data_IF_956592972326
#
_entry.id   IF_956592972326
#
_cell.length_a   1.000
_cell.length_b   1.000
_cell.length_c   1.000
_cell.angle_alpha   90.00
_cell.angle_beta   90.00
_cell.angle_gamma   90.00
#
_symmetry.space_group_name_H-M   'P 1'
#
loop_
_entity.id
_entity.type
_entity.pdbx_description
1 polymer ?
#
# COMPACT_ATOMS: atom_id res chain seq x y z
N UNK A 1 21.00 -10.80 50.87
CA UNK A 1 20.55 -10.96 49.46
C UNK A 1 19.82 -9.69 48.56
N UNK A 2 20.27 -8.71 48.54
CA UNK A 2 19.27 -7.56 48.35
C UNK A 2 18.21 -7.47 47.05
N UNK A 3 16.98 -8.15 47.04
CA UNK A 3 16.22 -7.74 46.20
C UNK A 3 16.19 -6.08 45.54
N UNK A 4 16.91 -6.44 44.18
CA UNK A 4 16.75 -5.58 43.64
C UNK A 4 14.60 -5.30 43.00
N UNK A 5 14.23 -4.53 42.96
CA UNK A 5 13.11 -4.12 42.72
C UNK A 5 13.00 -3.42 41.30
N UNK A 6 12.77 -4.06 40.00
CA UNK A 6 13.00 -2.88 39.14
C UNK A 6 11.40 -2.69 38.74
N UNK A 7 11.13 -0.84 39.85
CA UNK A 7 10.00 -0.17 39.52
C UNK A 7 9.67 0.46 38.19
N UNK A 8 9.65 0.18 36.70
CA UNK A 8 8.92 0.63 35.87
C UNK A 8 7.47 1.43 36.21
N UNK A 9 7.61 2.63 35.09
CA UNK A 9 6.33 3.05 34.71
C UNK A 9 6.31 3.33 33.68
N UNK A 10 5.78 2.76 32.70
CA UNK A 10 5.09 2.87 31.55
C UNK A 10 4.03 3.72 31.34
N UNK A 11 4.74 5.10 31.00
CA UNK A 11 3.41 6.50 30.75
C UNK A 11 2.68 5.98 29.35
N UNK A 12 3.51 5.16 28.69
CA UNK A 12 2.61 4.44 27.40
C UNK A 12 2.65 2.85 26.93
N UNK A 13 1.59 2.59 27.69
CA UNK A 13 1.37 0.95 27.44
C UNK A 13 0.95 0.33 26.10
N UNK A 14 1.10 -0.85 25.62
CA UNK A 14 0.61 -1.67 24.36
C UNK A 14 -0.61 -0.77 23.49
N UNK A 15 -1.20 -0.65 23.98
CA UNK A 15 -2.73 0.12 24.04
C UNK A 15 -2.68 1.66 22.91
N UNK A 16 -1.71 2.25 23.59
CA UNK A 16 -1.36 3.78 23.21
C UNK A 16 -0.67 3.53 21.60
N UNK A 17 0.25 2.48 21.92
CA UNK A 17 1.43 1.87 20.15
C UNK A 17 0.53 1.30 19.53
N UNK A 18 -0.95 0.74 19.71
CA UNK A 18 -1.46 0.01 18.81
C UNK A 18 -2.52 1.16 18.21
N UNK A 19 -3.04 2.29 19.07
CA UNK A 19 -3.50 3.26 18.17
C UNK A 19 -3.24 4.10 17.73
N UNK A 20 -1.73 4.17 17.78
CA UNK A 20 -0.84 4.89 17.24
C UNK A 20 -0.47 4.52 15.54
N UNK A 21 -0.36 3.31 15.61
CA UNK A 21 0.08 1.83 14.84
C UNK A 21 -1.23 2.23 13.56
N UNK A 22 -2.34 1.99 14.29
CA UNK A 22 -3.54 1.42 13.35
C UNK A 22 -3.75 2.99 12.80
N UNK A 23 -4.08 4.03 13.50
CA UNK A 23 -3.76 5.74 12.66
C UNK A 23 -3.14 6.00 11.87
N UNK A 24 -1.73 5.18 11.91
CA UNK A 24 -0.76 5.63 10.96
C UNK A 24 -0.60 4.29 9.76
N UNK A 25 -0.95 3.41 9.87
CA UNK A 25 -1.27 2.64 9.12
C UNK A 25 -2.60 2.80 7.93
N UNK A 26 -3.70 3.61 8.43
CA UNK A 26 -4.87 3.57 7.45
C UNK A 26 -4.55 5.13 6.94
N UNK A 27 -3.70 6.01 7.45
CA UNK A 27 -2.89 6.82 6.44
C UNK A 27 -1.81 6.34 5.58
N UNK A 28 -1.09 5.27 5.88
CA UNK A 28 -0.29 5.00 4.84
C UNK A 28 -1.00 3.89 3.34
N UNK A 29 -2.04 3.54 3.87
CA UNK A 29 -2.88 3.02 3.21
C UNK A 29 -4.05 3.92 2.49
N UNK A 30 -4.48 5.07 2.78
CA UNK A 30 -4.73 6.13 2.55
C UNK A 30 -3.59 6.46 0.93
N UNK A 31 -2.06 6.26 1.29
CA UNK A 31 -1.37 6.94 0.59
C UNK A 31 -1.00 6.11 -0.34
N UNK A 32 -1.15 4.50 -0.16
CA UNK A 32 -0.92 3.56 -1.23
C UNK A 32 -2.43 3.80 -2.32
N UNK A 33 -3.12 3.69 -1.82
CA UNK A 33 -4.73 4.27 -2.82
C UNK A 33 -4.49 5.54 -3.66
N UNK A 34 -3.52 6.43 -3.29
CA UNK A 34 -3.37 7.55 -4.17
C UNK A 34 -1.61 7.34 -4.49
N UNK A 35 -0.81 6.91 -4.17
CA UNK A 35 -0.11 5.95 -5.34
C UNK A 35 -0.10 4.96 -6.22
N UNK A 36 -1.52 4.57 -6.04
CA UNK A 36 -1.73 3.42 -6.97
C UNK A 36 -2.37 3.90 -8.10
N UNK A 37 -3.50 4.98 -7.86
CA UNK A 37 -4.45 5.86 -8.36
C UNK A 37 -3.35 6.57 -9.63
N UNK A 38 -2.16 7.31 -8.56
CA UNK A 38 -1.32 7.59 -10.25
C UNK A 38 -0.29 6.39 -11.00
N UNK A 39 -0.08 5.23 -10.31
CA UNK A 39 0.36 4.84 -10.99
C UNK A 39 -0.71 3.77 -12.25
N UNK A 40 -2.09 3.82 -11.74
CA UNK A 40 -2.98 3.81 -13.07
C UNK A 40 -3.38 4.75 -14.13
N UNK A 41 -2.59 6.01 -13.93
CA UNK A 41 -3.26 7.37 -14.45
C UNK A 41 -1.61 7.18 -15.72
N UNK A 42 -0.55 6.65 -15.41
CA UNK A 42 0.63 6.61 -15.83
C UNK A 42 0.98 5.21 -17.05
N UNK A 43 0.09 4.14 -16.25
CA UNK A 43 0.66 2.63 -16.60
C UNK A 43 -0.43 2.88 -18.06
N UNK A 44 0.53 2.27 -19.26
CA UNK A 44 0.20 1.84 -20.47
C UNK A 44 -1.36 1.68 -21.32
N UNK A 45 -2.25 2.58 -21.81
CA UNK A 45 -3.52 2.35 -21.86
C UNK A 45 -4.16 1.47 -22.53
N UNK A 46 -3.06 0.59 -23.42
CA UNK A 46 -3.78 -0.45 -24.03
C UNK A 46 -4.15 -2.18 -23.43
N UNK A 47 -3.13 -1.77 -21.92
CA UNK A 47 -3.92 -2.85 -20.86
C UNK A 47 -4.68 -2.22 -19.97
N UNK A 48 -5.70 -2.48 -20.41
CA UNK A 48 -7.20 -2.45 -19.14
C UNK A 48 -6.50 -3.66 -18.22
N UNK A 49 -6.48 -4.38 -18.61
CA UNK A 49 -6.42 -5.45 -17.35
C UNK A 49 -4.39 -5.25 -16.56
N UNK A 50 -3.88 -4.41 -16.69
CA UNK A 50 -2.25 -4.12 -15.71
C UNK A 50 -3.19 -3.06 -14.64
N UNK A 51 -4.17 -2.03 -15.65
CA UNK A 51 -4.58 -1.28 -14.64
C UNK A 51 -5.22 -1.67 -13.38
N UNK A 52 -6.70 -2.48 -14.29
CA UNK A 52 -7.39 -3.16 -12.98
C UNK A 52 -6.39 -4.18 -11.95
N UNK A 53 -5.24 -4.68 -12.43
CA UNK A 53 -4.53 -5.06 -11.25
C UNK A 53 -3.69 -4.79 -10.53
N UNK A 54 -3.45 -3.57 -10.64
CA UNK A 54 -2.63 -2.38 -9.49
C UNK A 54 -3.49 -2.82 -8.03
N UNK A 55 -2.81 -3.29 -7.13
CA UNK A 55 -3.69 -3.44 -5.62
C UNK A 55 -2.64 -2.73 -4.92
N UNK A 56 -3.43 -2.76 -3.46
CA UNK A 56 -3.23 -1.98 -2.69
C UNK A 56 -3.39 -2.50 -1.52
N UNK A 57 -2.14 -3.21 -0.51
CA UNK A 57 -2.13 -4.24 0.45
C UNK A 57 -1.63 -3.98 2.04
N UNK A 58 -1.90 -4.00 3.11
CA UNK A 58 -1.45 -3.70 4.27
C UNK A 58 -0.98 -5.58 4.85
N UNK A 59 0.43 -4.76 5.11
CA UNK A 59 1.70 -6.08 5.77
C UNK A 59 2.03 -7.14 5.02
N UNK A 60 1.83 -7.15 3.78
CA UNK A 60 2.11 -8.60 3.03
C UNK A 60 2.07 -7.82 1.38
N UNK A 61 2.36 -8.91 0.45
CA UNK A 61 1.95 -8.69 -1.18
C UNK A 61 0.50 -9.60 -0.80
N UNK A 62 -0.33 -9.14 -1.73
CA UNK A 62 -1.72 -9.85 -2.08
C UNK A 62 -1.25 -11.05 -2.25
N UNK A 63 -2.26 -12.49 -2.85
CA UNK A 63 -2.72 -13.01 -3.72
C UNK A 63 -2.60 -12.51 -5.07
N UNK A 64 -1.36 -13.17 -5.91
CA UNK A 64 -1.21 -12.49 -6.86
C UNK A 64 -2.02 -12.70 -8.25
N UNK A 65 -2.37 -14.04 -7.77
CA UNK A 65 -2.82 -14.80 -9.28
C UNK A 65 -4.56 -14.48 -8.59
N UNK A 66 -5.01 -14.55 -7.69
CA UNK A 66 -6.56 -13.91 -7.54
C UNK A 66 -6.58 -12.45 -8.27
N UNK A 67 -5.59 -12.13 -7.86
CA UNK A 67 -5.83 -10.06 -8.27
C UNK A 67 -5.79 -9.99 -9.43
N UNK A 68 -4.63 -11.11 -10.31
CA UNK A 68 -4.61 -11.28 -11.82
C UNK A 68 -6.34 -11.74 -12.80
N UNK A 69 -6.59 -12.73 -11.90
CA UNK A 69 -8.23 -13.66 -11.95
C UNK A 69 -8.78 -12.12 -12.05
N UNK A 70 -9.23 -11.89 -11.18
CA UNK A 70 -10.37 -10.40 -10.86
C UNK A 70 -9.78 -9.32 -11.71
N UNK A 71 -8.61 -9.43 -12.29
CA UNK A 71 -8.11 -7.72 -12.92
C UNK A 71 -8.57 -8.47 -14.47
N UNK A 72 -9.14 -9.68 -14.50
CA UNK A 72 -9.67 -10.18 -16.14
C UNK A 72 -10.83 -9.64 -16.28
N UNK A 73 -11.92 -10.16 -15.21
CA UNK A 73 -13.28 -10.35 -15.01
C UNK A 73 -14.40 -9.21 -14.58
N UNK A 74 -13.16 -8.35 -13.65
CA UNK A 74 -13.58 -6.60 -13.90
C UNK A 74 -13.54 -5.92 -14.90
N UNK A 75 -15.16 -4.68 -14.95
CA UNK A 75 -15.42 -4.05 -15.65
C UNK A 75 -14.72 -3.13 -15.03
N UNK A 76 -14.00 -2.22 -16.05
CA UNK A 76 -14.51 -0.63 -15.81
C UNK A 76 -14.10 -0.21 -14.20
N UNK A 77 -12.81 -0.43 -13.79
CA UNK A 77 -11.89 0.20 -12.05
C UNK A 77 -11.22 1.12 -12.83
N UNK A 78 -11.84 2.40 -12.19
CA UNK A 78 -11.27 3.51 -12.19
C UNK A 78 -10.52 4.07 -10.80
N UNK A 79 -10.21 3.58 -9.76
CA UNK A 79 -9.37 3.39 -8.80
C UNK A 79 -8.72 2.14 -8.17
N UNK A 80 -8.02 1.79 -7.86
CA UNK A 80 -6.70 0.65 -7.64
C UNK A 80 -7.42 -0.39 -6.56
N UNK A 81 -7.17 -2.03 -6.35
CA UNK A 81 -7.90 -2.63 -5.40
C UNK A 81 -7.63 -2.57 -3.96
N UNK A 82 -8.10 -1.54 -3.51
CA UNK A 82 -7.66 -2.02 -1.97
C UNK A 82 -8.32 -2.91 -0.73
N UNK A 83 -7.22 -3.69 -0.62
CA UNK A 83 -7.60 -4.82 -0.15
C UNK A 83 -8.41 -4.66 1.56
N UNK A 84 -8.93 -5.01 2.01
CA UNK A 84 -9.76 -4.69 3.18
C UNK A 84 -9.02 -5.66 4.25
N UNK A 85 -8.64 -7.05 4.00
CA UNK A 85 -7.92 -7.29 4.76
C UNK A 85 -6.80 -7.59 4.71
N UNK A 86 -5.29 -7.44 5.71
CA UNK A 86 -4.13 -7.27 6.19
C UNK A 86 -3.76 -8.61 5.95
N UNK A 87 -3.00 -8.55 4.94
CA UNK A 87 -2.05 -9.74 4.14
C UNK A 87 -0.92 -10.35 5.09
N UNK A 88 -0.24 -9.76 6.21
CA UNK A 88 1.16 -10.09 6.92
C UNK A 88 1.37 -9.48 7.94
N UNK A 89 2.04 -9.49 8.97
CA UNK A 89 2.60 -8.49 9.57
C UNK A 89 3.55 -7.59 10.02
N UNK A 90 4.10 -6.91 8.78
CA UNK A 90 4.74 -6.32 8.63
C UNK A 90 4.43 -4.47 8.84
N UNK A 91 4.89 -3.51 9.37
CA UNK A 91 4.26 -1.82 9.33
C UNK A 91 4.83 -1.44 8.14
N UNK A 92 3.84 -1.92 7.00
CA UNK A 92 3.83 -1.52 5.46
C UNK A 92 2.80 -1.42 4.66
N UNK A 93 2.73 -0.64 3.78
CA UNK A 93 1.39 -0.91 2.44
C UNK A 93 2.26 -1.26 1.10
N UNK A 94 1.70 -2.00 0.61
CA UNK A 94 2.38 -2.41 -0.79
C UNK A 94 1.24 -1.93 -2.13
N UNK A 95 1.95 -1.33 -2.55
CA UNK A 95 1.47 -1.15 -4.19
C UNK A 95 2.03 -2.37 -5.24
N UNK A 96 1.43 -3.10 -5.68
CA UNK A 96 1.97 -4.19 -6.56
C UNK A 96 0.59 -4.07 -8.15
N UNK A 97 1.25 -4.66 -8.80
CA UNK A 97 0.85 -4.97 -10.19
C UNK A 97 0.88 -6.43 -10.78
N UNK A 98 -0.18 -6.93 -10.97
CA UNK A 98 0.34 -9.13 -11.22
C UNK A 98 -0.48 -8.74 -13.09
N UNK A 99 0.19 -8.72 -13.83
CA UNK A 99 -0.32 -9.70 -15.22
C UNK A 99 1.04 -9.66 -15.76
N UNK A 100 1.39 -11.00 -16.67
CA UNK A 100 2.29 -11.08 -17.43
C UNK A 100 2.52 -9.63 -18.27
N UNK A 101 1.76 -9.03 -18.57
CA UNK A 101 2.47 -7.73 -19.34
C UNK A 101 2.72 -7.00 -18.04
N UNK A 102 2.36 -6.72 -17.00
CA UNK A 102 2.96 -5.40 -15.88
C UNK A 102 4.41 -6.11 -15.69
N UNK A 103 5.01 -7.02 -15.77
CA UNK A 103 6.88 -7.55 -15.81
C UNK A 103 7.22 -6.97 -16.76
N UNK A 104 6.87 -7.48 -18.02
CA UNK A 104 7.01 -6.71 -19.71
C UNK A 104 7.51 -5.35 -19.32
N UNK A 105 6.17 -4.39 -19.01
CA UNK A 105 5.93 -3.15 -19.16
C UNK A 105 6.97 -2.36 -18.33
N UNK A 106 7.00 -2.80 -16.81
CA UNK A 106 7.85 -2.36 -15.61
C UNK A 106 9.44 -2.58 -15.90
N UNK A 107 9.79 -3.74 -16.26
CA UNK A 107 11.45 -4.10 -16.31
C UNK A 107 11.76 -4.38 -17.73
N UNK A 108 10.99 -4.72 -18.52
CA UNK A 108 11.40 -5.06 -19.76
C UNK A 108 11.56 -4.28 -20.99
N UNK A 109 10.83 -3.35 -21.02
CA UNK A 109 10.46 -1.92 -21.74
C UNK A 109 11.50 -0.80 -21.83
N UNK A 110 12.41 -1.11 -22.87
CA UNK A 110 13.11 0.36 -23.09
C UNK A 110 13.01 1.43 -22.53
N UNK A 111 11.65 1.89 -22.86
CA UNK A 111 11.03 3.14 -21.96
C UNK A 111 10.74 3.04 -20.93
N UNK A 112 11.33 2.19 -19.50
CA UNK A 112 11.00 2.01 -18.70
C UNK A 112 9.92 2.80 -17.78
N UNK A 113 8.55 2.34 -18.67
CA UNK A 113 7.49 2.69 -18.26
C UNK A 113 7.33 2.08 -16.44
N UNK A 114 8.44 2.85 -15.36
CA UNK A 114 8.00 2.44 -13.92
C UNK A 114 7.36 3.00 -13.07
N UNK A 115 5.87 2.24 -13.77
CA UNK A 115 4.83 3.12 -13.42
C UNK A 115 4.29 3.23 -11.92
N UNK A 116 4.18 1.98 -11.49
CA UNK A 116 4.77 1.86 -10.04
C UNK A 116 5.76 2.88 -8.80
N UNK A 117 7.00 3.12 -9.58
CA UNK A 117 7.61 4.00 -8.42
C UNK A 117 7.54 5.51 -8.85
N UNK A 118 7.16 5.83 -10.37
CA UNK A 118 6.52 7.05 -10.69
C UNK A 118 5.36 7.00 -10.16
N UNK A 119 4.10 6.75 -9.73
CA UNK A 119 3.05 6.37 -9.17
C UNK A 119 3.26 6.86 -7.56
N UNK A 120 4.21 6.39 -7.29
CA UNK A 120 4.53 6.62 -5.55
C UNK A 120 5.50 8.09 -5.76
N UNK A 121 6.64 8.04 -6.44
CA UNK A 121 7.32 9.36 -6.84
C UNK A 121 6.29 10.61 -6.54
N UNK A 122 4.94 10.61 -7.62
CA UNK A 122 4.15 11.48 -7.57
C UNK A 122 3.19 11.86 -6.13
N UNK A 123 2.96 10.73 -5.44
CA UNK A 123 2.66 10.48 -4.51
C UNK A 123 3.14 10.99 -3.30
N UNK A 124 4.63 11.34 -3.05
CA UNK A 124 5.30 11.16 -1.83
C UNK A 124 5.17 12.18 -1.22
N UNK A 125 4.95 12.98 -1.21
CA UNK A 125 4.27 14.29 -1.10
C UNK A 125 3.00 14.57 -0.34
N UNK A 126 2.50 13.84 -0.39
CA UNK A 126 0.70 13.61 -0.05
C UNK A 126 0.88 12.57 0.89
N UNK A 127 1.85 11.36 0.95
CA UNK A 127 1.63 10.20 2.07
C UNK A 127 1.73 10.74 3.55
N UNK A 128 2.93 11.59 3.73
CA UNK A 128 3.10 11.99 4.92
C UNK A 128 1.71 12.76 5.48
N UNK A 129 1.57 13.84 4.53
CA UNK A 129 0.44 14.60 4.75
C UNK A 129 -0.61 13.66 5.51
N UNK A 130 -1.30 12.47 4.58
CA UNK A 130 -2.00 12.03 5.19
C UNK A 130 -2.27 11.08 6.24
N UNK A 131 -0.48 10.61 6.58
CA UNK A 131 -0.19 10.08 7.94
C UNK A 131 -0.86 10.79 8.89
N UNK A 132 -0.12 12.11 8.91
CA UNK A 132 0.00 13.40 9.93
C UNK A 132 -1.76 13.98 10.04
N UNK A 133 -2.47 13.75 9.26
CA UNK A 133 -3.68 13.76 9.52
C UNK A 133 -4.68 12.75 10.47
N UNK A 134 -4.22 11.48 10.20
CA UNK A 134 -5.19 10.63 10.75
C UNK A 134 -4.27 10.56 12.18
N UNK A 135 -2.86 10.68 12.38
CA UNK A 135 -2.43 10.99 14.07
C UNK A 135 -2.80 12.40 14.74
N UNK A 136 -3.34 13.11 13.67
CA UNK A 136 -3.72 14.46 14.57
C UNK A 136 -5.29 13.97 15.06
N UNK A 137 -6.04 13.08 14.58
CA UNK A 137 -7.34 12.72 15.13
C UNK A 137 -7.12 11.54 16.00
N UNK A 138 -6.48 10.81 16.55
CA UNK A 138 -6.42 10.20 17.81
C UNK A 138 -6.10 11.62 19.02
#
# INVERSE_FOLDING_TARGET
>A
MKTEFDIDVKWFGKTASDKVIAAAMKGLKQGGEVAGGEAMKIAPVLSGTLKRSICVTEGGTPNLDEVFEEAKTSSDKNQPNVMATKQGDELSVYVTANTPYAYKQHEQNKNHSKFLERGLQNAQDVIPKLVERQLKRL
#
